data_IF_528891826309
#
_entry.id   IF_528891826309
#
_cell.length_a   1.000
_cell.length_b   1.000
_cell.length_c   1.000
_cell.angle_alpha   90.00
_cell.angle_beta   90.00
_cell.angle_gamma   90.00
#
_symmetry.space_group_name_H-M   'P 1'
#
loop_
_entity.id
_entity.type
_entity.pdbx_description
1 polymer ?
#
# COMPACT_ATOMS: atom_id res chain seq x y z
N UNK A 1 -11.85 3.44 8.29
CA UNK A 1 -10.91 3.62 9.27
C UNK A 1 -11.43 4.02 10.72
N UNK A 2 -11.84 5.04 10.87
CA UNK A 2 -12.17 5.76 11.94
C UNK A 2 -13.26 4.65 12.93
N UNK A 3 -14.47 4.23 12.13
CA UNK A 3 -15.74 3.24 12.12
C UNK A 3 -14.72 1.84 12.96
N UNK A 4 -13.69 1.67 12.13
CA UNK A 4 -13.24 0.20 12.56
C UNK A 4 -12.49 0.46 14.01
N UNK A 5 -11.73 1.47 13.29
CA UNK A 5 -11.02 1.91 15.26
C UNK A 5 -12.25 1.88 16.60
N UNK A 6 -13.34 2.42 16.41
CA UNK A 6 -14.19 2.29 17.35
C UNK A 6 -14.63 0.97 17.85
N UNK A 7 -15.19 0.43 16.73
CA UNK A 7 -15.21 -1.62 16.51
C UNK A 7 -14.44 -2.22 16.83
N UNK A 8 -13.02 -2.10 17.20
CA UNK A 8 -11.58 -2.25 18.17
C UNK A 8 -11.16 -3.44 16.40
N UNK A 9 -11.69 -3.39 15.20
CA UNK A 9 -11.05 -3.54 14.09
C UNK A 9 -10.13 -3.16 13.42
N UNK A 10 -9.15 -3.52 14.35
CA UNK A 10 -7.54 -2.64 14.43
C UNK A 10 -7.16 -3.02 12.72
N UNK A 11 -7.09 -4.13 12.08
CA UNK A 11 -6.24 -4.12 11.25
C UNK A 11 -7.25 -4.20 9.89
N UNK A 12 -8.68 -3.81 9.80
CA UNK A 12 -9.37 -3.56 8.90
C UNK A 12 -9.12 -1.87 8.90
N UNK A 13 -8.82 -1.08 10.07
CA UNK A 13 -8.74 0.29 10.46
C UNK A 13 -7.57 0.59 9.47
N UNK A 14 -6.43 0.17 9.55
CA UNK A 14 -5.19 -0.17 8.94
C UNK A 14 -4.80 0.04 7.45
N UNK A 15 -5.92 -0.79 6.90
CA UNK A 15 -6.10 -1.28 5.43
C UNK A 15 -6.88 -0.42 4.96
N UNK A 16 -7.85 -0.09 5.37
CA UNK A 16 -8.77 1.10 4.81
C UNK A 16 -8.05 2.69 5.12
N UNK A 17 -7.04 3.08 6.13
CA UNK A 17 -6.38 4.06 5.87
C UNK A 17 -5.53 3.71 4.53
N UNK A 18 -4.63 2.81 4.80
CA UNK A 18 -3.58 2.86 3.31
C UNK A 18 -4.41 2.88 2.25
N UNK A 19 -5.28 2.39 2.01
CA UNK A 19 -6.19 2.04 0.44
C UNK A 19 -6.87 3.52 0.15
N UNK A 20 -7.15 4.55 1.45
CA UNK A 20 -7.77 5.77 1.23
C UNK A 20 -6.75 6.86 0.37
N UNK A 21 -5.29 7.00 1.02
CA UNK A 21 -4.27 6.69 1.02
C UNK A 21 -3.36 6.74 -0.52
N UNK A 22 -3.82 5.57 -0.86
CA UNK A 22 -3.05 5.41 -2.29
C UNK A 22 -4.12 5.81 -3.47
N UNK A 23 -5.41 5.84 -3.22
CA UNK A 23 -6.55 5.29 -4.31
C UNK A 23 -6.65 6.87 -4.05
N UNK A 24 -6.47 7.55 -3.33
CA UNK A 24 -6.83 9.25 -3.41
C UNK A 24 -5.53 9.61 -4.10
N UNK A 25 -4.50 9.88 -3.53
CA UNK A 25 -3.24 10.26 -3.88
C UNK A 25 -3.09 9.65 -5.84
N UNK A 26 -3.29 8.61 -6.26
CA UNK A 26 -3.72 8.23 -7.32
C UNK A 26 -4.89 9.23 -8.50
N UNK A 27 -5.81 9.49 -7.66
CA UNK A 27 -6.85 10.46 -8.13
C UNK A 27 -6.04 11.99 -8.40
N UNK A 28 -5.41 12.17 -7.35
CA UNK A 28 -4.83 13.58 -7.31
C UNK A 28 -4.01 13.95 -8.35
N UNK A 29 -3.16 12.87 -8.45
CA UNK A 29 -2.11 12.68 -9.59
C UNK A 29 -2.19 12.59 -11.14
N UNK A 30 -3.57 12.39 -11.05
CA UNK A 30 -4.20 12.27 -12.49
C UNK A 30 -5.79 13.20 -12.90
N UNK A 31 -5.69 13.75 -11.97
CA UNK A 31 -6.82 15.13 -11.84
C UNK A 31 -6.11 16.36 -12.47
N UNK A 32 -7.06 16.83 -13.42
CA UNK A 32 -6.93 17.19 -14.64
C UNK A 32 -7.12 19.19 -13.17
N UNK A 33 -7.30 19.46 -12.69
CA UNK A 33 -7.30 20.58 -11.95
C UNK A 33 -6.59 20.30 -10.94
N UNK A 34 -5.27 21.47 -10.36
CA UNK A 34 -4.83 21.67 -9.52
C UNK A 34 -5.77 22.21 -8.08
N UNK A 35 -6.56 21.52 -6.96
CA UNK A 35 -7.22 21.88 -6.42
C UNK A 35 -6.11 21.91 -4.77
N UNK A 36 -5.71 23.02 -4.00
CA UNK A 36 -5.16 22.69 -2.70
C UNK A 36 -6.04 21.87 -1.66
N UNK A 37 -7.29 22.41 -2.02
CA UNK A 37 -8.12 21.33 -0.92
C UNK A 37 -7.72 19.80 -0.93
N UNK A 38 -7.20 19.29 -2.08
CA UNK A 38 -6.97 18.29 -2.52
C UNK A 38 -5.35 17.81 -1.72
N UNK A 39 -4.44 18.04 -1.60
CA UNK A 39 -3.46 18.14 -0.60
C UNK A 39 -3.93 18.28 0.85
N UNK A 40 -4.95 19.16 1.25
CA UNK A 40 -4.98 18.89 2.74
C UNK A 40 -5.90 17.71 3.55
N UNK A 41 -6.74 17.02 2.22
CA UNK A 41 -6.61 15.70 3.03
C UNK A 41 -5.68 14.54 2.53
N UNK A 42 -4.78 14.24 1.72
CA UNK A 42 -3.85 13.51 1.99
C UNK A 42 -3.34 13.78 3.16
N UNK A 43 -2.68 14.84 3.76
CA UNK A 43 -1.85 15.33 5.04
C UNK A 43 -2.67 15.06 5.66
N UNK A 44 -3.90 15.11 6.01
CA UNK A 44 -4.86 14.41 7.16
C UNK A 44 -4.76 13.37 7.37
N UNK A 45 -5.20 12.71 6.16
CA UNK A 45 -4.75 10.78 6.07
C UNK A 45 -3.30 10.43 6.66
N UNK A 46 -2.49 11.49 6.34
CA UNK A 46 -1.16 11.08 6.66
C UNK A 46 -1.21 11.55 8.79
N UNK A 47 -1.50 12.19 8.95
CA UNK A 47 -1.74 12.95 10.11
C UNK A 47 -2.56 12.05 11.11
N UNK A 48 -3.74 11.38 10.57
CA UNK A 48 -4.12 9.91 11.25
C UNK A 48 -3.30 8.26 11.18
N UNK A 49 -2.62 8.57 10.30
CA UNK A 49 -1.45 7.17 10.23
C UNK A 49 -0.60 7.60 11.55
N UNK A 50 -0.03 8.66 11.91
CA UNK A 50 1.15 9.51 12.65
C UNK A 50 0.30 9.00 13.95
N UNK A 51 -0.98 9.58 14.11
CA UNK A 51 -1.53 10.10 15.49
C UNK A 51 -2.20 8.70 15.94
N UNK A 52 -2.76 7.98 14.97
CA UNK A 52 -3.80 6.78 15.65
C UNK A 52 -3.06 5.33 15.56
N UNK A 53 -2.03 5.20 14.82
CA UNK A 53 -1.06 3.99 14.42
C UNK A 53 0.50 4.20 15.64
N UNK A 54 0.79 2.69 15.30
CA UNK A 54 2.06 2.81 16.34
C UNK A 54 3.03 2.84 13.89
N UNK A 55 4.58 3.13 15.21
CA UNK A 55 5.47 2.59 14.05
C UNK A 55 5.54 1.72 13.77
N UNK A 56 5.34 1.22 12.29
CA UNK A 56 5.61 0.00 11.95
C UNK A 56 6.78 -0.64 11.21
N UNK A 57 7.50 -1.92 11.03
CA UNK A 57 8.22 -2.20 10.22
C UNK A 57 7.62 -2.78 8.98
N UNK A 58 8.22 -2.31 7.94
CA UNK A 58 7.59 -2.90 6.74
C UNK A 58 8.45 -4.03 5.73
N UNK A 59 7.68 -4.72 5.41
CA UNK A 59 8.52 -5.81 4.52
C UNK A 59 8.51 -4.81 2.73
N UNK A 60 9.65 -5.13 2.06
CA UNK A 60 9.95 -4.77 0.81
C UNK A 60 10.37 -6.17 0.26
N UNK A 61 10.07 -6.55 -1.30
CA UNK A 61 10.20 -7.65 -2.11
C UNK A 61 11.25 -6.95 -3.31
N UNK A 62 12.62 -7.53 -3.60
CA UNK A 62 13.58 -7.09 -5.00
C UNK A 62 13.82 -8.31 -5.68
N UNK A 63 13.62 -8.24 -6.89
CA UNK A 63 13.70 -9.19 -7.81
C UNK A 63 13.71 -8.56 -8.95
N UNK A 64 14.12 -9.93 -9.85
CA UNK A 64 14.14 -9.89 -11.77
C UNK A 64 12.67 -10.31 -12.04
N UNK A 65 12.45 -8.89 -13.23
CA UNK A 65 10.77 -8.97 -13.61
C UNK A 65 11.75 -9.80 -15.26
N UNK A 66 10.92 -11.35 -15.50
CA UNK A 66 10.69 -11.93 -16.38
C UNK A 66 10.24 -11.43 -17.52
N UNK A 67 8.50 -11.40 -17.25
CA UNK A 67 7.80 -10.98 -17.87
C UNK A 67 7.06 -9.96 -17.22
N UNK A 68 6.44 -9.46 -18.15
CA UNK A 68 5.27 -8.27 -17.70
C UNK A 68 4.96 -7.42 -18.72
N UNK A 69 3.20 -6.81 -18.84
CA UNK A 69 2.92 -6.11 -19.67
C UNK A 69 1.72 -5.05 -19.18
N UNK A 70 1.47 -4.38 -20.04
CA UNK A 70 0.63 -3.02 -19.07
C UNK A 70 -0.48 -3.44 -19.23
N UNK A 71 -1.58 -3.56 -18.15
CA UNK A 71 -2.92 -3.34 -17.71
C UNK A 71 -3.66 -3.29 -19.04
N UNK A 72 -3.66 -2.11 -19.65
CA UNK A 72 -4.45 -1.08 -20.63
C UNK A 72 -4.48 -1.90 -22.02
N UNK A 73 -3.14 -2.45 -22.59
CA UNK A 73 -2.79 -2.59 -24.28
C UNK A 73 -2.32 -3.99 -24.18
N UNK A 74 -1.97 -4.81 -22.96
CA UNK A 74 -1.72 -6.14 -22.88
C UNK A 74 -0.30 -6.24 -23.76
N UNK A 75 0.55 -5.26 -24.09
CA UNK A 75 2.11 -5.27 -24.81
C UNK A 75 2.61 -5.61 -23.72
N UNK A 76 3.84 -5.90 -23.90
CA UNK A 76 5.23 -5.93 -23.05
C UNK A 76 5.52 -4.74 -22.31
N UNK A 77 5.34 -4.71 -21.19
CA UNK A 77 6.45 -3.67 -20.24
C UNK A 77 7.03 -2.53 -20.82
N UNK A 78 7.41 -1.46 -21.78
CA UNK A 78 7.96 -0.71 -22.40
C UNK A 78 7.85 -0.67 -24.02
N UNK A 79 7.40 -1.76 -24.39
CA UNK A 79 6.67 -1.66 -26.04
C UNK A 79 5.29 -0.76 -26.27
N UNK A 80 4.91 0.02 -25.38
CA UNK A 80 3.46 0.82 -25.28
C UNK A 80 3.63 2.68 -24.77
N UNK A 81 3.46 3.08 -25.07
CA UNK A 81 3.26 5.00 -24.88
C UNK A 81 2.51 4.76 -23.68
N UNK A 82 1.74 3.91 -22.39
CA UNK A 82 1.09 4.35 -21.46
C UNK A 82 1.87 4.32 -20.70
N UNK A 83 1.59 5.33 -19.43
CA UNK A 83 2.39 6.03 -18.45
C UNK A 83 1.88 5.11 -17.37
N UNK A 84 2.82 4.09 -16.33
CA UNK A 84 2.18 3.76 -15.49
C UNK A 84 1.62 4.59 -14.16
N UNK A 85 0.84 4.90 -13.43
CA UNK A 85 0.46 5.18 -12.57
C UNK A 85 -0.67 6.31 -12.94
N UNK A 86 -0.62 6.15 -14.46
CA UNK A 86 -1.79 7.40 -15.13
C UNK A 86 -2.83 6.75 -15.87
N UNK A 87 -4.13 7.59 -15.83
CA UNK A 87 -5.34 6.88 -15.93
C UNK A 87 -5.54 7.01 -17.68
N UNK A 88 -6.70 5.74 -17.79
CA UNK A 88 -6.30 5.73 -19.64
C UNK A 88 -8.11 5.02 -19.39
N UNK A 89 -8.72 6.14 -20.02
CA UNK A 89 -10.42 6.02 -20.25
C UNK A 89 -10.55 5.16 -18.45
N UNK A 90 -10.64 5.68 -17.61
CA UNK A 90 -10.68 5.31 -16.28
C UNK A 90 -10.53 4.33 -15.90
N UNK A 91 -9.51 3.65 -16.58
CA UNK A 91 -8.61 2.58 -16.04
C UNK A 91 -7.37 2.56 -15.36
N UNK A 92 -6.52 3.08 -14.82
CA UNK A 92 -5.14 3.11 -13.74
C UNK A 92 -4.26 2.03 -14.78
N UNK A 93 -3.16 2.55 -15.33
CA UNK A 93 -2.22 1.61 -16.32
C UNK A 93 -1.30 1.29 -15.25
N UNK A 94 -1.36 -0.25 -15.42
CA UNK A 94 -0.20 -0.60 -13.98
C UNK A 94 0.38 -1.49 -15.32
N UNK A 95 1.60 -1.92 -14.52
CA UNK A 95 2.48 -3.40 -14.72
C UNK A 95 1.88 -4.35 -14.43
N UNK A 96 1.35 -5.26 -14.92
CA UNK A 96 0.95 -7.04 -14.77
C UNK A 96 2.16 -7.44 -14.67
N UNK A 97 2.83 -8.17 -13.86
CA UNK A 97 4.28 -8.71 -13.66
C UNK A 97 3.46 -10.30 -13.52
N UNK A 98 3.72 -10.93 -14.62
CA UNK A 98 3.65 -12.39 -14.72
C UNK A 98 4.61 -13.89 -14.36
N UNK A 99 5.74 -13.18 -14.54
CA UNK A 99 6.91 -14.09 -14.40
C UNK A 99 8.26 -13.34 -13.66
N UNK A 100 8.98 -13.46 -11.98
CA UNK A 100 9.79 -12.64 -11.73
C UNK A 100 10.81 -14.00 -10.71
N UNK A 101 11.75 -13.56 -10.77
CA UNK A 101 12.57 -14.07 -10.00
C UNK A 101 13.06 -13.09 -8.65
N UNK A 102 12.41 -14.04 -7.23
CA UNK A 102 12.68 -13.22 -6.10
C UNK A 102 13.80 -13.12 -5.75
N UNK A 103 14.42 -12.31 -5.73
CA UNK A 103 16.11 -12.17 -5.23
C UNK A 103 16.36 -11.84 -3.72
N UNK A 104 15.54 -10.90 -3.69
CA UNK A 104 15.64 -10.96 -1.54
C UNK A 104 14.67 -10.39 -1.29
N UNK A 105 14.35 -10.19 -0.12
CA UNK A 105 13.54 -9.49 1.00
C UNK A 105 13.96 -8.70 2.02
N UNK A 106 13.64 -7.53 2.40
CA UNK A 106 14.24 -6.40 3.21
C UNK A 106 13.23 -6.04 4.24
N UNK A 107 13.85 -5.87 5.41
CA UNK A 107 12.80 -4.95 6.64
C UNK A 107 13.05 -3.73 6.15
N UNK A 108 11.81 -2.51 6.20
CA UNK A 108 12.32 -1.14 5.83
C UNK A 108 11.37 -0.34 6.55
N UNK A 109 11.79 1.13 7.07
CA UNK A 109 10.64 1.92 7.91
C UNK A 109 9.77 2.39 6.53
N UNK A 110 10.28 2.80 5.33
CA UNK A 110 9.50 3.45 4.55
C UNK A 110 9.60 2.59 2.92
N UNK A 111 8.08 1.50 3.35
CA UNK A 111 7.98 0.87 1.87
C UNK A 111 7.14 1.61 0.52
N UNK A 112 7.25 0.75 -0.40
CA UNK A 112 6.31 1.42 -1.37
C UNK A 112 4.80 0.74 -1.31
N UNK A 113 4.44 0.02 -0.74
CA UNK A 113 3.10 -0.39 -0.19
C UNK A 113 3.02 -0.70 1.52
N UNK A 114 2.37 0.39 1.96
CA UNK A 114 2.54 0.29 3.38
C UNK A 114 1.08 -1.05 3.72
N UNK A 115 0.56 -2.15 2.78
CA UNK A 115 -0.08 -3.17 3.34
C UNK A 115 1.05 -3.99 3.88
N UNK A 116 2.42 -3.98 3.70
CA UNK A 116 3.12 -5.15 4.03
C UNK A 116 4.13 -4.97 4.90
N UNK A 117 3.14 -4.45 6.53
CA UNK A 117 3.46 -4.07 7.37
C UNK A 117 3.65 -5.82 8.13
N UNK A 118 4.59 -5.92 9.10
CA UNK A 118 4.46 -7.36 10.04
C UNK A 118 3.52 -7.25 10.41
N UNK A 119 3.11 -8.22 10.24
CA UNK A 119 1.81 -8.42 11.55
C UNK A 119 1.96 -9.06 12.75
N UNK A 120 2.84 -9.74 12.98
CA UNK A 120 2.75 -10.48 14.10
C UNK A 120 4.37 -11.05 14.29
N UNK A 121 4.49 -10.86 15.66
CA UNK A 121 5.93 -11.53 16.21
C UNK A 121 5.50 -12.53 17.12
N UNK A 122 6.48 -14.01 17.59
CA UNK A 122 6.99 -14.88 18.09
C UNK A 122 7.85 -14.19 19.43
N UNK A 123 7.36 -14.25 20.34
CA UNK A 123 8.42 -14.30 21.35
C UNK A 123 7.74 -15.18 22.66
N UNK A 124 9.27 -16.21 22.94
CA UNK A 124 8.68 -17.19 23.69
C UNK A 124 7.55 -18.12 23.70
N UNK A 125 7.20 -18.11 22.63
CA UNK A 125 6.05 -19.44 22.14
C UNK A 125 4.45 -18.66 21.86
N UNK A 126 4.54 -17.36 22.46
CA UNK A 126 3.06 -16.75 22.12
C UNK A 126 3.58 -15.52 21.19
N UNK A 127 2.49 -15.73 20.53
CA UNK A 127 2.35 -15.28 18.97
C UNK A 127 1.40 -13.86 19.17
N UNK A 128 2.30 -12.68 19.00
CA UNK A 128 1.97 -11.18 19.29
C UNK A 128 1.28 -10.91 18.15
N UNK A 129 0.28 -9.94 17.93
CA UNK A 129 -0.39 -8.72 16.97
C UNK A 129 0.63 -7.33 16.83
N UNK A 130 1.26 -7.31 16.13
CA UNK A 130 2.09 -6.28 16.12
C UNK A 130 1.32 -4.69 16.34
N UNK A 131 0.19 -4.61 15.78
CA UNK A 131 -0.36 -3.21 16.06
C UNK A 131 -1.43 -3.63 17.18
N UNK A 132 -1.78 -4.55 17.77
CA UNK A 132 -2.80 -4.32 18.98
C UNK A 132 -1.91 -5.09 20.55
N UNK A 133 -0.63 -5.29 19.70
CA UNK A 133 0.17 -6.22 21.22
C UNK A 133 -0.78 -7.57 21.64
N UNK A 134 -1.53 -7.85 21.47
CA UNK A 134 -2.57 -8.15 21.84
C UNK A 134 -2.19 -10.12 21.64
N UNK A 135 -2.41 -11.11 22.04
CA UNK A 135 -2.04 -12.76 21.85
C UNK A 135 -3.18 -12.87 20.69
N UNK A 136 -2.34 -13.85 19.62
CA UNK A 136 -3.12 -13.88 18.72
C UNK A 136 -3.32 -15.85 18.97
N UNK A 137 -4.55 -16.31 19.66
CA UNK A 137 -4.64 -17.21 19.91
C UNK A 137 -5.06 -17.99 18.54
N UNK A 138 -4.88 -19.33 18.60
CA UNK A 138 -4.83 -20.21 17.18
C UNK A 138 -6.32 -21.04 17.18
#
# INVERSE_FOLDING_TARGET
MLVNIKEDKMAEAWENLVNAQVIYGNVIRNSLFEYETHYNYLNRLEDYENLLFPNFHFQSVGGLIKKSHCSICNLKSGDCDHIKGKLYFGELCTRIITEMELEEYSLVENPANKHCRVISIEQNGIKIDILTLREIKN
#
